data_IF_051247242044
#
_entry.id   IF_051247242044
#
_cell.length_a   1.000
_cell.length_b   1.000
_cell.length_c   1.000
_cell.angle_alpha   90.00
_cell.angle_beta   90.00
_cell.angle_gamma   90.00
#
_symmetry.space_group_name_H-M   'P 1'
#
loop_
_entity.id
_entity.type
_entity.pdbx_description
1 polymer ?
#
# COMPACT_ATOMS: atom_id res chain seq x y z
N UNK A 1 -8.79 -13.08 29.96
CA UNK A 1 -8.16 -13.44 28.60
C UNK A 1 -8.63 -12.47 27.40
N UNK A 2 -7.94 -11.77 26.80
CA UNK A 2 -8.77 -10.99 25.60
C UNK A 2 -8.93 -12.31 24.66
N UNK A 3 -10.23 -12.05 23.89
CA UNK A 3 -10.67 -13.12 22.79
C UNK A 3 -10.26 -12.22 21.57
N UNK A 4 -9.74 -13.18 20.74
CA UNK A 4 -9.35 -13.13 18.84
C UNK A 4 -9.60 -11.68 17.91
N UNK A 5 -10.88 -11.49 17.86
CA UNK A 5 -11.49 -10.29 17.46
C UNK A 5 -11.19 -8.90 18.07
N UNK A 6 -11.24 -8.94 19.70
CA UNK A 6 -10.77 -7.56 20.39
C UNK A 6 -9.40 -7.54 20.25
N UNK A 7 -8.01 -8.40 19.99
CA UNK A 7 -6.76 -8.37 19.84
C UNK A 7 -6.90 -7.76 18.42
N UNK A 8 -7.55 -8.11 17.61
CA UNK A 8 -7.39 -7.65 15.96
C UNK A 8 -8.23 -6.55 16.11
N UNK A 9 -9.02 -5.72 16.63
CA UNK A 9 -10.11 -4.48 16.80
C UNK A 9 -8.57 -3.65 17.64
N UNK A 10 -7.93 -4.18 18.29
CA UNK A 10 -7.47 -3.18 19.36
C UNK A 10 -5.88 -3.19 18.29
N UNK A 11 -5.52 -3.86 17.82
CA UNK A 11 -4.18 -3.72 16.83
C UNK A 11 -4.72 -3.10 15.15
N UNK A 12 -5.75 -2.86 14.77
CA UNK A 12 -6.27 -2.29 13.97
C UNK A 12 -6.27 -0.71 13.68
N UNK A 13 -7.06 -0.46 15.51
CA UNK A 13 -7.39 0.69 16.03
C UNK A 13 -5.94 1.45 16.47
N UNK A 14 -5.43 0.98 16.60
CA UNK A 14 -3.93 1.57 17.50
C UNK A 14 -2.75 1.49 16.26
N UNK A 15 -2.91 0.46 16.00
CA UNK A 15 -1.24 0.22 14.96
C UNK A 15 -1.28 0.03 13.86
N UNK A 16 -2.38 -0.48 13.24
CA UNK A 16 -2.46 -0.53 11.87
C UNK A 16 -2.20 0.56 10.43
N UNK A 17 -2.81 2.03 11.26
CA UNK A 17 -3.26 2.98 11.00
C UNK A 17 -1.58 2.86 10.42
N UNK A 18 -0.90 3.90 11.57
CA UNK A 18 0.83 4.08 11.33
C UNK A 18 1.58 3.05 10.96
N UNK A 19 1.08 1.99 10.71
CA UNK A 19 1.70 1.23 9.79
C UNK A 19 1.73 1.15 8.15
N UNK A 20 0.26 1.40 8.11
CA UNK A 20 0.10 1.54 6.33
C UNK A 20 0.41 2.74 6.28
N UNK A 21 0.43 3.66 7.20
CA UNK A 21 1.39 4.75 6.17
C UNK A 21 2.47 5.28 6.17
N UNK A 22 2.96 4.60 7.43
CA UNK A 22 4.87 3.94 7.00
C UNK A 22 5.33 3.33 5.85
N UNK A 23 4.54 2.14 5.45
CA UNK A 23 4.39 1.40 4.46
C UNK A 23 4.07 1.95 2.93
N UNK A 24 3.34 2.42 3.21
CA UNK A 24 2.70 3.52 1.76
C UNK A 24 3.68 4.56 1.49
N UNK A 25 4.27 5.38 2.21
CA UNK A 25 5.01 6.68 2.01
C UNK A 25 6.02 5.92 2.14
N UNK A 26 6.98 5.03 3.11
CA UNK A 26 8.67 5.11 3.08
C UNK A 26 8.73 3.86 2.24
N UNK A 27 8.33 2.89 2.23
CA UNK A 27 8.59 1.44 1.39
C UNK A 27 9.37 1.66 0.42
N UNK A 28 8.92 2.43 -0.37
CA UNK A 28 9.58 2.41 -1.84
C UNK A 28 11.23 3.40 -1.96
N UNK A 29 11.19 4.16 -0.91
CA UNK A 29 12.57 4.85 -0.64
C UNK A 29 13.39 4.13 0.11
N UNK A 30 13.02 3.09 1.01
CA UNK A 30 14.14 2.26 2.20
C UNK A 30 14.30 1.55 1.49
N UNK A 31 16.15 0.93 1.93
CA UNK A 31 16.64 -0.19 2.04
C UNK A 31 15.77 -1.69 2.29
N UNK A 32 16.49 -3.04 2.09
CA UNK A 32 16.15 -4.32 2.47
C UNK A 32 16.04 -4.46 4.07
N UNK A 33 16.99 -3.30 4.60
CA UNK A 33 17.29 -3.99 6.54
C UNK A 33 16.00 -2.92 6.88
N UNK A 34 15.60 -1.91 6.15
CA UNK A 34 14.22 -1.61 7.09
C UNK A 34 13.11 -2.39 6.86
N UNK A 35 13.12 -2.49 5.16
CA UNK A 35 12.04 -3.34 4.58
C UNK A 35 11.41 -4.71 5.79
N UNK A 36 12.79 -5.25 5.76
CA UNK A 36 12.74 -6.65 6.77
C UNK A 36 12.39 -6.71 8.18
N UNK A 37 12.73 -5.01 8.59
CA UNK A 37 11.99 -4.87 9.88
C UNK A 37 10.77 -4.20 10.24
N UNK A 38 9.78 -4.03 9.09
CA UNK A 38 8.40 -3.58 8.95
C UNK A 38 7.92 -5.06 8.61
N UNK A 39 8.39 -6.05 8.21
CA UNK A 39 7.88 -7.49 8.39
C UNK A 39 8.07 -8.59 9.69
N UNK A 40 9.25 -7.80 10.85
CA UNK A 40 9.06 -8.38 11.48
C UNK A 40 8.05 -7.54 12.53
N UNK A 41 7.79 -6.00 12.38
CA UNK A 41 6.65 -5.55 12.79
C UNK A 41 5.21 -6.00 13.04
N UNK A 42 5.03 -6.42 11.80
CA UNK A 42 3.92 -7.43 11.20
C UNK A 42 4.00 -8.56 11.69
N UNK A 43 4.79 -9.27 12.07
CA UNK A 43 5.18 -10.54 12.77
C UNK A 43 4.63 -10.63 13.75
N UNK A 44 5.26 -9.66 14.58
CA UNK A 44 4.91 -9.56 16.05
C UNK A 44 3.13 -8.74 16.14
N UNK A 45 2.63 -8.08 15.29
CA UNK A 45 1.07 -7.97 15.75
C UNK A 45 0.44 -8.81 14.95
N UNK A 46 0.69 -9.57 14.36
CA UNK A 46 0.29 -11.14 14.04
C UNK A 46 0.51 -12.30 15.33
N UNK A 47 1.18 -12.66 16.15
CA UNK A 47 1.37 -12.89 17.32
C UNK A 47 0.78 -12.67 18.53
N UNK A 48 0.37 -11.75 18.10
CA UNK A 48 -0.31 -10.33 19.44
C UNK A 48 -2.01 -11.06 19.09
N UNK A 49 -2.19 -10.93 17.51
CA UNK A 49 -3.76 -11.09 17.50
C UNK A 49 -3.62 -12.63 17.63
N UNK A 50 -3.16 -13.58 17.41
CA UNK A 50 -3.42 -15.22 17.42
C UNK A 50 -2.94 -15.54 18.85
N UNK A 51 -2.76 -14.70 19.51
CA UNK A 51 -1.98 -15.29 20.73
C UNK A 51 -0.95 -16.19 20.56
N UNK A 52 0.02 -16.13 19.92
CA UNK A 52 1.58 -17.00 19.98
C UNK A 52 2.65 -16.54 20.81
N UNK A 53 3.35 -17.57 20.61
CA UNK A 53 4.46 -17.26 21.72
C UNK A 53 5.53 -16.46 20.45
N UNK A 54 6.22 -15.74 21.42
CA UNK A 54 7.15 -14.75 20.51
C UNK A 54 7.62 -15.26 19.46
N UNK A 55 8.43 -16.42 19.44
CA UNK A 55 9.13 -17.26 18.61
C UNK A 55 8.33 -17.94 17.75
N UNK A 56 7.21 -17.81 17.89
CA UNK A 56 6.30 -18.53 16.73
C UNK A 56 6.08 -18.27 15.46
N UNK A 57 6.41 -19.14 14.45
CA UNK A 57 6.59 -19.13 12.56
C UNK A 57 5.62 -18.16 12.22
N UNK A 58 5.57 -17.50 11.64
CA UNK A 58 4.04 -16.55 10.92
C UNK A 58 4.29 -17.05 9.32
N UNK A 59 3.65 -17.39 8.95
CA UNK A 59 3.77 -17.92 7.42
C UNK A 59 1.76 -17.67 6.59
N UNK A 60 2.00 -17.99 5.03
CA UNK A 60 0.76 -17.91 4.48
C UNK A 60 -0.42 -18.33 5.61
N UNK A 61 -0.58 -19.16 6.43
CA UNK A 61 -2.41 -19.68 7.02
C UNK A 61 -2.22 -18.65 7.86
N UNK A 62 -1.14 -18.13 9.01
CA UNK A 62 -1.52 -17.07 10.17
C UNK A 62 -1.47 -15.70 9.41
N UNK A 63 -1.26 -15.39 8.22
CA UNK A 63 -1.49 -14.29 7.59
C UNK A 63 -3.04 -14.60 7.16
N UNK A 64 -3.37 -15.26 6.31
CA UNK A 64 -4.73 -15.86 5.88
C UNK A 64 -5.72 -15.60 6.52
N UNK A 65 -5.64 -16.50 8.15
CA UNK A 65 -6.62 -16.02 9.34
C UNK A 65 -6.78 -14.71 10.42
N UNK A 66 -5.82 -14.39 9.94
CA UNK A 66 -5.98 -12.65 10.49
C UNK A 66 -6.49 -11.88 9.46
N UNK A 67 -6.42 -12.06 8.10
CA UNK A 67 -6.40 -11.61 6.76
C UNK A 67 -5.33 -10.23 6.41
N UNK A 68 -4.12 -10.74 7.09
CA UNK A 68 -3.00 -9.94 6.96
C UNK A 68 -2.46 -10.27 5.43
N UNK A 69 -1.21 -9.55 4.34
CA UNK A 69 -0.75 -9.60 3.11
C UNK A 69 0.94 -9.66 3.97
N UNK A 70 1.83 -10.25 3.26
CA UNK A 70 3.33 -9.56 3.47
C UNK A 70 2.95 -8.44 3.17
N UNK A 71 4.39 -7.57 3.78
CA UNK A 71 4.89 -6.27 3.53
C UNK A 71 4.65 -6.25 1.93
N UNK A 72 5.46 -6.29 0.93
CA UNK A 72 5.30 -6.18 -0.18
C UNK A 72 4.06 -6.35 -1.24
N UNK A 73 3.63 -6.84 -0.49
CA UNK A 73 2.31 -7.39 -1.25
C UNK A 73 1.10 -6.08 -0.54
N UNK A 74 1.37 -5.74 0.84
CA UNK A 74 0.10 -5.24 1.37
C UNK A 74 0.64 -3.50 1.06
N UNK A 75 1.50 -2.96 0.51
CA UNK A 75 1.82 -2.39 0.13
C UNK A 75 1.85 -1.91 -1.45
N UNK A 76 1.80 -2.85 -2.30
CA UNK A 76 1.59 -2.86 -3.79
C UNK A 76 -0.17 -3.02 -3.73
N UNK A 77 -1.28 -3.32 -2.58
CA UNK A 77 -2.86 -3.45 -2.47
C UNK A 77 -2.69 -1.89 -2.07
N UNK A 78 -2.43 -1.31 -0.84
CA UNK A 78 -2.05 -0.02 -0.39
C UNK A 78 -2.21 1.10 -1.83
N UNK A 79 -0.73 1.11 -2.94
CA UNK A 79 -1.12 1.73 -3.94
C UNK A 79 -2.00 1.61 -4.92
N UNK A 80 -1.88 0.36 -5.26
CA UNK A 80 -3.33 0.25 -6.22
C UNK A 80 -4.86 0.53 -5.79
N UNK A 81 -5.12 0.42 -4.59
CA UNK A 81 -6.59 1.13 -3.81
C UNK A 81 -6.44 2.37 -3.84
N UNK A 82 -5.58 3.62 -3.88
CA UNK A 82 -5.49 4.73 -3.86
C UNK A 82 -5.88 4.76 -5.39
N UNK A 83 -5.00 4.09 -6.40
CA UNK A 83 -5.30 4.25 -7.71
C UNK A 83 -6.81 4.03 -8.50
N UNK A 84 -7.25 3.41 -7.63
CA UNK A 84 -8.41 2.82 -8.18
C UNK A 84 -9.77 3.74 -7.51
N UNK A 85 -9.27 4.45 -6.68
CA UNK A 85 -10.10 5.35 -6.25
C UNK A 85 -9.95 6.64 -6.70
N UNK A 86 -8.91 6.79 -7.46
CA UNK A 86 -8.72 8.36 -8.14
C UNK A 86 -9.55 7.66 -9.68
N UNK A 87 -9.12 6.92 -10.07
CA UNK A 87 -10.04 6.15 -10.98
C UNK A 87 -11.41 6.65 -11.33
N UNK A 88 -12.23 6.17 -10.22
CA UNK A 88 -13.48 5.94 -9.82
C UNK A 88 -13.85 7.35 -9.82
N UNK A 89 -13.02 8.14 -9.77
CA UNK A 89 -13.35 9.69 -9.03
C UNK A 89 -14.14 9.45 -7.66
N UNK A 90 -13.71 8.69 -6.66
CA UNK A 90 -13.87 8.20 -5.50
C UNK A 90 -13.42 9.14 -4.12
N UNK A 91 -12.07 9.36 -4.91
CA UNK A 91 -10.55 10.52 -4.01
C UNK A 91 -10.98 11.54 -3.74
N UNK A 92 -10.44 12.14 -2.64
CA UNK A 92 -10.55 13.48 -2.22
C UNK A 92 -9.77 14.27 -3.86
N UNK A 93 -10.70 15.54 -4.13
CA UNK A 93 -9.99 15.75 -5.32
C UNK A 93 -9.30 16.57 -6.26
N UNK A 94 -8.23 16.77 -4.59
CA UNK A 94 -6.85 16.82 -4.94
C UNK A 94 -5.82 16.51 -5.29
N UNK A 95 -6.22 14.51 -5.47
CA UNK A 95 -5.70 13.46 -5.54
C UNK A 95 -5.82 13.24 -6.88
N UNK A 96 -6.46 13.91 -7.86
CA UNK A 96 -7.23 13.38 -8.86
C UNK A 96 -6.40 14.93 -9.96
N UNK A 97 -5.52 15.44 -9.75
CA UNK A 97 -4.63 16.52 -10.08
C UNK A 97 -3.37 16.26 -11.02
N UNK A 98 -2.78 15.13 -10.20
CA UNK A 98 -1.73 14.69 -11.15
C UNK A 98 -1.99 13.12 -11.47
N UNK A 99 -3.24 12.44 -11.49
CA UNK A 99 -3.49 11.63 -12.89
C UNK A 99 -4.69 11.51 -13.11
N UNK A 100 -4.36 12.23 -14.79
CA UNK A 100 -4.84 12.63 -15.74
C UNK A 100 -5.27 11.87 -16.51
N UNK A 101 -6.73 11.37 -16.87
CA UNK A 101 -7.15 10.23 -17.37
C UNK A 101 -6.65 10.61 -18.81
N UNK A 102 -5.98 9.61 -19.76
CA UNK A 102 -5.93 9.75 -21.07
C UNK A 102 -7.50 10.25 -22.55
N UNK A 103 -8.61 9.72 -21.37
CA UNK A 103 -10.31 9.71 -21.97
C UNK A 103 -10.21 11.41 -21.68
N UNK A 104 -10.11 12.14 -21.33
CA UNK A 104 -10.13 13.26 -20.60
C UNK A 104 -9.52 14.26 -21.91
N UNK A 105 -8.13 14.18 -22.52
CA UNK A 105 -7.86 14.38 -23.10
C UNK A 105 -8.18 14.57 -24.68
N UNK A 106 -8.88 15.64 -25.59
CA UNK A 106 -9.30 15.46 -26.75
C UNK A 106 -8.31 15.61 -27.61
N UNK A 107 -7.29 16.16 -27.37
CA UNK A 107 -6.34 16.04 -27.94
C UNK A 107 -5.19 14.92 -28.28
N UNK A 108 -5.89 13.67 -28.14
CA UNK A 108 -5.18 12.42 -28.25
C UNK A 108 -5.85 11.65 -29.43
N UNK A 109 -4.95 11.27 -30.08
CA UNK A 109 -5.28 9.74 -31.45
C UNK A 109 -5.83 8.66 -30.81
N UNK A 110 -7.05 8.06 -30.99
CA UNK A 110 -7.84 7.44 -29.93
C UNK A 110 -7.57 5.91 -30.80
N UNK A 111 -6.50 5.45 -29.13
CA UNK A 111 -6.35 4.14 -29.09
C UNK A 111 -6.77 3.52 -28.15
N UNK A 112 -6.51 2.12 -28.20
CA UNK A 112 -6.82 0.91 -27.01
C UNK A 112 -6.79 1.55 -25.71
N UNK A 113 -5.65 1.80 -25.95
CA UNK A 113 -4.62 2.57 -24.67
C UNK A 113 -5.75 3.61 -23.67
N UNK A 114 -6.91 4.48 -24.55
CA UNK A 114 -6.91 5.85 -24.11
C UNK A 114 -8.09 5.20 -23.33
N UNK A 115 -8.78 4.06 -23.16
CA UNK A 115 -9.82 3.90 -22.20
C UNK A 115 -9.65 3.91 -20.86
N UNK A 116 -8.16 3.10 -20.82
CA UNK A 116 -7.86 2.62 -19.14
C UNK A 116 -6.16 3.50 -18.77
N UNK A 117 -5.95 4.08 -19.69
CA UNK A 117 -4.46 4.87 -18.96
C UNK A 117 -4.54 6.37 -18.74
N UNK A 118 -3.52 6.21 -17.77
CA UNK A 118 -3.08 8.08 -17.12
C UNK A 118 -2.22 8.54 -18.59
N UNK A 119 -2.32 9.99 -18.43
CA UNK A 119 -0.87 10.19 -18.80
C UNK A 119 0.62 10.28 -17.72
N UNK A 120 1.61 10.13 -19.00
CA UNK A 120 2.47 9.35 -18.37
C UNK A 120 3.61 10.92 -18.29
N UNK A 121 4.00 11.92 -17.89
CA UNK A 121 5.21 13.24 -17.88
C UNK A 121 6.19 12.93 -18.92
N UNK A 122 6.72 13.57 -19.77
CA UNK A 122 8.00 13.21 -19.94
C UNK A 122 8.88 13.69 -18.97
N UNK A 123 9.82 13.01 -18.48
CA UNK A 123 10.96 13.09 -17.67
C UNK A 123 12.27 13.79 -18.85
N UNK A 124 12.32 14.91 -18.73
CA UNK A 124 13.75 15.36 -19.47
C UNK A 124 14.79 15.18 -18.20
N UNK A 125 15.46 14.06 -19.21
CA UNK A 125 16.56 13.50 -18.09
C UNK A 125 18.54 15.14 -18.14
N UNK A 126 17.91 15.80 -18.89
CA UNK A 126 18.93 17.04 -19.44
C UNK A 126 19.00 18.05 -17.98
N UNK A 127 19.16 17.06 -16.83
CA UNK A 127 19.09 18.47 -15.76
C UNK A 127 20.53 17.77 -14.40
N UNK A 128 21.15 18.04 -14.90
CA UNK A 128 22.39 17.78 -13.72
C UNK A 128 23.76 18.29 -14.83
N UNK A 129 24.20 19.22 -15.19
CA UNK A 129 25.86 19.77 -15.35
C UNK A 129 25.51 20.85 -14.69
N UNK A 130 26.45 20.71 -13.37
CA UNK A 130 26.43 21.82 -12.66
C UNK A 130 28.18 20.90 -12.02
#
# INVERSE_FOLDING_TARGET
>A
MLNFESRKTLCSALIQCQFDYSCSSWYPGIGKGLQDKLQVMQNKIIRFILNLDNRAHIGNRELAKTGFLKVPERVKQLKLGHVIKIKNKTSPYYMSANFQSLNENENRIVTRSKVSNFFKPRVCTNTFVY
#
